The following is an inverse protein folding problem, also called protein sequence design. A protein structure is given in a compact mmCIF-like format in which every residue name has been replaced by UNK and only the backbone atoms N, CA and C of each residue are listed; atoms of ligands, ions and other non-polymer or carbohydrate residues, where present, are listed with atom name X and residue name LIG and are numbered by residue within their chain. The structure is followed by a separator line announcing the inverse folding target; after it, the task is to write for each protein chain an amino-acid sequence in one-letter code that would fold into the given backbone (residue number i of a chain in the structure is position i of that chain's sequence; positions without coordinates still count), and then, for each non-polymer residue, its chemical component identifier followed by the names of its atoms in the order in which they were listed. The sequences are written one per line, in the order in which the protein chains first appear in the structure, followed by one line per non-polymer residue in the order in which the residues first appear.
data_IF_103433000741
#
_entry.id   IF_103433000741
#
_cell.length_a   1.000
_cell.length_b   1.000
_cell.length_c   1.000
_cell.angle_alpha   90.00
_cell.angle_beta   90.00
_cell.angle_gamma   90.00
#
_symmetry.space_group_name_H-M   'P 1'
#
loop_
_entity.id
_entity.type
_entity.pdbx_description
1 polymer ?
#
# COMPACT_ATOMS: atom_id res chain seq x y z
N UNK A 1 1.62 20.18 -5.85
CA UNK A 1 2.42 18.63 -4.84
C UNK A 1 1.56 17.83 -5.29
N UNK A 2 2.19 16.35 -5.33
CA UNK A 2 1.09 15.25 -5.35
C UNK A 2 1.26 14.73 -4.03
N UNK A 3 0.17 14.27 -3.60
CA UNK A 3 0.02 13.83 -1.99
C UNK A 3 -0.64 12.31 -1.74
N UNK A 4 0.13 11.68 -1.68
CA UNK A 4 -0.74 10.15 -1.02
C UNK A 4 -1.66 9.98 0.18
N UNK A 5 -2.41 9.93 -0.07
CA UNK A 5 -3.39 9.35 1.17
C UNK A 5 -2.84 8.35 2.22
N UNK A 6 -2.49 8.80 3.65
CA UNK A 6 -2.18 7.62 4.62
C UNK A 6 -3.29 6.48 5.18
N UNK A 7 -4.69 7.05 4.84
CA UNK A 7 -5.48 6.65 5.91
C UNK A 7 -6.65 6.86 4.73
N UNK A 8 -7.74 5.73 4.90
CA UNK A 8 -8.84 5.51 4.35
C UNK A 8 -10.20 6.68 5.61
N UNK A 9 -10.73 7.71 4.50
CA UNK A 9 -11.59 8.67 5.18
C UNK A 9 -13.00 9.00 3.91
N UNK A 10 -13.90 9.78 4.53
CA UNK A 10 -14.84 9.76 3.58
C UNK A 10 -15.29 11.44 4.17
N UNK A 11 -15.70 12.46 2.76
CA UNK A 11 -15.94 13.88 3.27
C UNK A 11 -17.24 14.03 2.49
N UNK A 12 -17.81 15.23 2.47
CA UNK A 12 -18.56 15.92 1.31
C UNK A 12 -17.93 17.15 1.14
N UNK A 13 -17.53 16.98 -0.38
CA UNK A 13 -16.92 17.91 -1.17
C UNK A 13 -17.58 19.27 -1.32
N UNK A 14 -17.43 20.53 -1.78
CA UNK A 14 -17.79 21.52 -1.79
C UNK A 14 -19.23 21.65 -2.69
N UNK A 15 -19.19 20.63 -3.14
CA UNK A 15 -20.17 20.49 -4.44
C UNK A 15 -21.61 19.66 -3.68
N UNK A 16 -21.06 19.65 -1.92
CA UNK A 16 -22.40 18.40 -1.63
C UNK A 16 -22.23 16.81 -2.14
N UNK A 17 -20.80 16.65 -2.74
CA UNK A 17 -20.90 15.57 -3.19
C UNK A 17 -20.23 14.38 -2.35
N UNK A 18 -20.80 13.46 -1.71
CA UNK A 18 -20.01 12.54 -0.68
C UNK A 18 -18.89 11.57 -1.14
N UNK A 19 -17.59 11.97 -1.13
CA UNK A 19 -16.38 11.29 -1.15
C UNK A 19 -15.83 10.28 -0.30
N UNK A 20 -15.07 9.48 -1.12
CA UNK A 20 -14.17 8.50 -0.47
C UNK A 20 -12.38 8.23 -0.71
N UNK A 21 -12.40 8.49 0.39
CA UNK A 21 -10.50 8.24 -0.51
C UNK A 21 -9.63 7.29 0.40
N UNK A 22 -8.96 6.62 -0.57
CA UNK A 22 -8.61 5.13 0.24
C UNK A 22 -7.09 5.80 0.42
N UNK A 23 -6.67 4.49 1.27
CA UNK A 23 -5.12 4.20 1.30
C UNK A 23 -4.27 4.14 -0.06
N UNK A 24 -2.99 5.13 -0.56
CA UNK A 24 -2.81 5.32 -1.80
C UNK A 24 -3.19 5.90 -2.97
N UNK A 25 -4.26 6.98 -2.46
CA UNK A 25 -4.97 7.68 -3.94
C UNK A 25 -3.97 8.66 -3.41
N UNK A 26 -4.09 9.62 -4.75
CA UNK A 26 -3.20 10.53 -5.26
C UNK A 26 -4.26 11.70 -5.42
N UNK A 27 -3.46 12.74 -4.86
CA UNK A 27 -4.76 14.40 -4.57
C UNK A 27 -3.47 14.67 -5.16
N UNK A 28 -3.93 16.01 -5.41
CA UNK A 28 -3.54 17.48 -5.53
C UNK A 28 -3.15 18.45 -4.05
N UNK A 29 -2.42 18.86 -3.70
CA UNK A 29 -2.41 19.55 -2.61
C UNK A 29 -2.94 20.71 -2.33
N UNK A 30 -3.79 21.11 -3.79
CA UNK A 30 -4.68 22.40 -4.24
C UNK A 30 -6.06 21.75 -3.77
N UNK A 31 -6.38 19.94 -4.04
CA UNK A 31 -7.75 20.08 -4.07
C UNK A 31 -8.63 20.54 -2.02
N UNK A 32 -9.65 21.15 -2.45
CA UNK A 32 -10.25 21.04 -1.43
C UNK A 32 -10.80 20.18 -0.46
N UNK A 33 -10.09 19.10 -0.45
CA UNK A 33 -10.52 17.65 0.20
C UNK A 33 -9.26 17.54 0.89
N UNK A 34 -8.27 17.81 0.70
CA UNK A 34 -6.55 18.16 1.48
C UNK A 34 -7.07 19.35 2.35
N UNK A 35 -7.75 20.23 2.70
CA UNK A 35 -7.62 21.49 3.59
C UNK A 35 -8.61 20.77 4.96
N UNK A 36 -7.47 21.24 6.23
CA UNK A 36 -7.75 20.51 7.33
C UNK A 36 -7.46 18.94 7.69
N UNK A 37 -7.55 18.64 6.69
CA UNK A 37 -6.66 17.48 6.71
C UNK A 37 -5.39 16.49 6.11
N UNK A 38 -4.68 17.78 6.31
CA UNK A 38 -3.31 17.60 5.73
C UNK A 38 -2.43 16.61 6.30
N UNK A 39 -2.89 16.20 7.67
CA UNK A 39 -2.05 15.20 8.62
C UNK A 39 -2.64 13.64 7.72
N UNK A 40 -3.49 13.70 7.46
CA UNK A 40 -3.73 12.51 6.10
C UNK A 40 -3.09 12.08 5.51
N UNK A 41 -2.50 12.90 5.07
CA UNK A 41 -1.29 12.38 3.59
C UNK A 41 0.32 12.60 3.48
N UNK A 42 0.73 11.99 3.29
CA UNK A 42 2.20 12.60 2.84
C UNK A 42 2.24 12.71 1.55
N UNK A 43 3.79 13.70 1.10
CA UNK A 43 4.18 13.87 -0.18
C UNK A 43 4.75 12.63 -0.69
N UNK A 44 3.98 12.57 -2.15
CA UNK A 44 4.55 11.32 -3.01
C UNK A 44 5.88 10.65 -2.97
N UNK A 45 6.52 11.74 -3.29
CA UNK A 45 8.16 11.79 -2.63
C UNK A 45 8.94 10.89 -1.99
N UNK A 46 7.73 11.67 -0.69
CA UNK A 46 8.28 10.63 0.80
C UNK A 46 7.91 9.07 0.94
N UNK A 47 7.18 9.27 -0.17
CA UNK A 47 6.33 7.38 0.52
C UNK A 47 7.16 6.86 -1.21
N UNK A 48 7.67 7.33 -2.49
CA UNK A 48 8.47 6.35 -3.30
C UNK A 48 9.63 6.39 -2.67
N UNK A 49 10.43 7.12 -2.09
CA UNK A 49 11.92 7.41 -1.25
C UNK A 49 11.84 5.64 -0.33
N UNK A 50 10.70 5.66 0.36
CA UNK A 50 10.55 4.56 1.44
C UNK A 50 10.03 3.73 0.60
N UNK A 51 9.36 3.39 -0.55
CA UNK A 51 9.38 1.87 -1.19
C UNK A 51 10.52 1.39 -1.71
N UNK A 52 11.43 2.56 -2.20
CA UNK A 52 12.95 2.32 -2.88
C UNK A 52 13.85 1.68 -1.37
N UNK A 53 13.42 2.20 -0.52
CA UNK A 53 14.54 1.38 0.61
C UNK A 53 14.13 0.48 1.02
N UNK A 54 13.32 -0.25 0.66
CA UNK A 54 12.64 -1.61 1.08
C UNK A 54 12.94 -2.58 0.44
N UNK A 55 13.22 -2.25 -1.26
CA UNK A 55 13.60 -2.71 -2.27
C UNK A 55 14.54 -3.30 -2.57
N UNK A 56 15.67 -2.85 -1.73
CA UNK A 56 16.92 -3.57 -1.33
C UNK A 56 17.08 -4.72 -0.21
N UNK A 57 16.19 -5.60 -0.43
CA UNK A 57 15.98 -6.71 0.12
C UNK A 57 14.94 -7.98 -0.47
N UNK A 58 15.71 -8.04 -1.52
CA UNK A 58 15.42 -9.27 -2.11
C UNK A 58 16.56 -10.13 -2.63
N UNK A 59 17.60 -10.63 -1.10
CA UNK A 59 18.66 -11.60 -1.74
C UNK A 59 18.06 -12.99 -2.35
N UNK A 60 17.09 -13.21 -3.20
CA UNK A 60 17.00 -14.09 -4.06
C UNK A 60 18.16 -14.38 -5.56
N UNK A 61 18.83 -14.69 -5.56
CA UNK A 61 20.03 -14.77 -6.53
C UNK A 61 19.32 -15.84 -7.12
N UNK A 62 19.25 -15.39 -8.66
CA UNK A 62 18.95 -16.12 -9.57
C UNK A 62 18.90 -17.58 -9.77
N UNK A 63 18.65 -19.03 -9.32
CA UNK A 63 18.75 -19.92 -9.47
C UNK A 63 18.72 -20.75 -7.80
N UNK A 64 18.31 -19.62 -6.80
CA UNK A 64 18.12 -20.63 -5.58
C UNK A 64 16.97 -21.66 -5.64
N UNK A 65 17.00 -22.47 -5.14
CA UNK A 65 16.32 -23.68 -5.00
C UNK A 65 15.55 -23.37 -4.32
N UNK A 66 14.23 -22.67 -3.67
CA UNK A 66 13.71 -22.89 -2.41
C UNK A 66 13.30 -24.52 -1.63
N UNK A 67 13.99 -24.58 -0.91
CA UNK A 67 13.99 -26.06 -0.47
C UNK A 67 12.68 -26.04 0.38
N UNK A 68 11.65 -26.84 -0.16
CA UNK A 68 10.33 -27.49 0.40
C UNK A 68 10.99 -28.40 1.03
N UNK A 69 10.47 -28.23 2.43
CA UNK A 69 11.02 -29.15 3.48
C UNK A 69 9.11 -30.38 3.39
N UNK A 70 8.69 -30.93 2.48
CA UNK A 70 7.64 -31.81 2.51
C UNK A 70 7.58 -32.46 3.86
N UNK A 71 7.18 -32.50 4.34
CA UNK A 71 6.73 -33.21 5.47
C UNK A 71 5.95 -34.49 5.41
N UNK A 72 6.65 -35.17 5.10
CA UNK A 72 6.19 -36.75 4.58
C UNK A 72 4.94 -36.94 5.59
N UNK A 73 3.41 -36.70 5.25
CA UNK A 73 2.07 -37.39 6.09
C UNK A 73 2.17 -38.56 5.27
N UNK A 74 2.81 -39.87 5.88
CA UNK A 74 2.86 -41.35 5.26
C UNK A 74 1.07 -41.56 4.97
N UNK A 75 1.16 -42.71 3.79
CA UNK A 75 0.26 -43.69 4.07
C UNK A 75 -1.18 -44.01 4.24
N UNK A 76 -1.93 -44.30 3.23
CA UNK A 76 -3.81 -44.76 3.54
C UNK A 76 -3.43 -45.70 4.22
N UNK A 77 -4.72 -46.30 4.53
CA UNK A 77 -5.79 -47.10 3.58
C UNK A 77 -6.96 -46.86 3.50
N UNK A 78 -7.64 -47.45 2.72
CA UNK A 78 -9.22 -47.15 1.57
C UNK A 78 -9.69 -48.48 2.80
N UNK A 79 -11.42 -48.51 2.89
CA UNK A 79 -12.56 -48.93 3.33
C UNK A 79 -13.50 -48.61 2.37
#
# INVERSE_FOLDING_TARGET
MILRAREAFSYTDHHGVPRIVRPGDLVEDSDPGVKGREHLYEPVEVAAARSSAVVEQATAAPGEKRAVSTRKTGGTPKS
#
